data_IF_359797889098
#
_entry.id   IF_359797889098
#
_cell.length_a   1.000
_cell.length_b   1.000
_cell.length_c   1.000
_cell.angle_alpha   90.00
_cell.angle_beta   90.00
_cell.angle_gamma   90.00
#
_symmetry.space_group_name_H-M   'P 1'
#
loop_
_entity.id
_entity.type
_entity.pdbx_description
1 polymer ?
#
# COMPACT_ATOMS: atom_id res chain seq x y z
N UNK A 1 -34.35 -6.49 8.19
CA UNK A 1 -33.37 -6.72 7.58
C UNK A 1 -33.17 -6.12 6.14
N UNK A 2 -32.08 -5.92 5.45
CA UNK A 2 -32.32 -5.38 4.17
C UNK A 2 -31.95 -3.68 4.53
N UNK A 3 -30.88 -2.95 3.90
CA UNK A 3 -30.20 -3.08 2.80
C UNK A 3 -28.65 -2.49 3.62
N UNK A 4 -27.54 -2.38 2.89
CA UNK A 4 -26.88 -2.73 1.82
C UNK A 4 -25.49 -3.25 1.70
N UNK A 5 -25.04 -4.74 1.04
CA UNK A 5 -24.00 -5.27 1.12
C UNK A 5 -23.63 -4.74 0.21
N UNK A 6 -22.72 -3.17 -0.28
CA UNK A 6 -22.21 -2.79 -1.32
C UNK A 6 -21.15 -1.62 -0.59
N UNK A 7 -20.31 -1.76 0.49
CA UNK A 7 -19.53 -1.13 0.27
C UNK A 7 -17.98 -1.55 0.05
N UNK A 8 -17.51 -1.61 -1.37
CA UNK A 8 -15.79 -1.65 -1.85
C UNK A 8 -16.08 -0.08 -1.52
N UNK A 9 -14.89 -0.50 -0.09
CA UNK A 9 -14.34 0.89 0.07
C UNK A 9 -13.19 1.53 -0.27
N UNK A 10 -13.81 2.78 -1.33
CA UNK A 10 -12.33 2.91 -2.04
C UNK A 10 -11.63 4.00 -1.24
N UNK A 11 -10.58 3.39 -0.27
CA UNK A 11 -10.19 4.45 0.18
C UNK A 11 -9.27 5.23 -0.09
N UNK A 12 -9.60 6.55 0.90
CA UNK A 12 -9.27 7.79 1.11
C UNK A 12 -7.72 7.84 0.78
N UNK A 13 -6.70 8.81 0.12
CA UNK A 13 -5.34 8.41 0.12
C UNK A 13 -4.51 9.03 1.34
N UNK A 14 -5.16 9.57 1.99
CA UNK A 14 -4.89 10.07 3.14
C UNK A 14 -5.19 9.05 4.03
N UNK A 15 -6.29 8.27 4.19
CA UNK A 15 -6.25 7.35 5.19
C UNK A 15 -5.59 6.03 4.98
N UNK A 16 -4.77 5.95 3.81
CA UNK A 16 -3.78 5.04 3.72
C UNK A 16 -2.11 5.03 4.05
N UNK A 17 -2.02 6.65 3.92
CA UNK A 17 -0.80 7.16 4.31
C UNK A 17 -0.69 7.29 6.16
N UNK A 18 -2.17 7.19 6.18
CA UNK A 18 -2.07 6.92 8.20
C UNK A 18 -1.68 5.87 8.41
N UNK A 19 -2.67 4.48 7.79
CA UNK A 19 -2.58 3.27 8.19
C UNK A 19 -1.16 3.07 7.65
N UNK A 20 -0.15 3.20 6.72
CA UNK A 20 1.07 2.89 6.46
C UNK A 20 1.96 3.05 7.21
N UNK A 21 2.13 4.50 7.42
CA UNK A 21 3.25 5.18 8.60
C UNK A 21 2.47 4.59 9.86
N UNK A 22 1.55 4.17 10.45
CA UNK A 22 1.66 3.42 12.10
C UNK A 22 1.84 1.81 11.50
N UNK A 23 2.02 1.15 10.79
CA UNK A 23 2.23 -0.13 10.07
C UNK A 23 3.83 -0.60 10.19
N UNK A 24 4.12 0.69 9.21
CA UNK A 24 5.84 0.51 8.93
C UNK A 24 6.81 1.52 9.02
N UNK A 25 6.24 1.73 10.95
CA UNK A 25 7.29 2.87 11.12
C UNK A 25 8.60 3.35 10.96
N UNK A 26 9.09 2.32 10.08
CA UNK A 26 10.81 1.91 9.79
C UNK A 26 10.94 3.50 8.24
N UNK A 27 9.36 3.24 7.80
CA UNK A 27 9.64 4.04 6.74
C UNK A 27 9.14 5.27 6.82
N UNK A 28 9.57 6.37 6.40
CA UNK A 28 8.81 7.70 6.69
C UNK A 28 7.81 8.14 6.16
N UNK A 29 6.91 9.12 6.26
CA UNK A 29 5.36 9.21 5.82
C UNK A 29 5.91 9.76 4.12
N UNK A 30 6.60 10.65 4.40
CA UNK A 30 6.83 11.40 3.03
C UNK A 30 7.82 10.24 2.16
N UNK A 31 8.21 9.47 2.60
CA UNK A 31 8.83 8.15 1.41
C UNK A 31 7.63 7.47 0.91
N UNK A 32 6.21 6.94 1.87
CA UNK A 32 5.44 6.24 1.71
C UNK A 32 4.34 7.07 0.72
N UNK A 33 4.16 8.63 0.70
CA UNK A 33 3.72 9.59 0.02
C UNK A 33 4.33 9.69 -1.57
N UNK A 34 5.82 9.28 -1.41
CA UNK A 34 6.62 9.14 -2.23
C UNK A 34 5.71 8.12 -4.05
N UNK A 35 6.33 7.09 -2.81
CA UNK A 35 5.99 5.28 -3.31
C UNK A 35 4.61 5.65 -4.12
N UNK A 36 3.69 6.74 -3.57
CA UNK A 36 2.23 6.81 -3.50
C UNK A 36 1.78 7.11 -5.10
N UNK A 37 2.53 8.29 -4.90
CA UNK A 37 2.59 9.23 -6.23
C UNK A 37 3.34 8.34 -7.87
N UNK A 38 4.67 7.94 -7.01
CA UNK A 38 5.11 6.94 -8.47
C UNK A 38 4.83 5.74 -8.74
N UNK A 39 4.05 4.91 -8.37
CA UNK A 39 3.26 3.82 -8.43
C UNK A 39 1.73 4.20 -9.23
N UNK A 40 1.15 5.68 -8.72
CA UNK A 40 -0.23 6.15 -9.32
C UNK A 40 0.22 6.19 -10.87
N UNK A 41 1.73 7.21 -10.92
CA UNK A 41 2.13 7.61 -12.39
C UNK A 41 2.25 6.15 -13.04
N UNK A 42 3.05 5.02 -12.45
CA UNK A 42 3.01 3.90 -13.00
C UNK A 42 1.98 3.29 -14.10
N UNK A 43 0.84 2.96 -12.52
CA UNK A 43 -0.25 2.09 -13.17
C UNK A 43 -1.21 3.42 -14.07
N UNK A 44 -1.56 4.18 -13.75
CA UNK A 44 -2.90 4.91 -14.16
C UNK A 44 -2.58 6.50 -14.60
N UNK A 45 -1.12 6.95 -14.47
CA UNK A 45 -0.82 8.19 -15.06
C UNK A 45 -1.02 9.66 -14.50
N UNK A 46 -0.20 10.14 -14.29
CA UNK A 46 -0.40 11.86 -13.81
C UNK A 46 -0.52 11.71 -12.29
N UNK A 47 -1.02 12.55 -11.41
CA UNK A 47 -1.55 12.99 -10.19
C UNK A 47 -2.74 12.28 -9.33
N UNK A 48 -2.21 11.45 -8.40
CA UNK A 48 -3.28 10.70 -7.09
C UNK A 48 -4.24 11.64 -7.11
N UNK A 49 -5.59 11.10 -7.28
CA UNK A 49 -7.05 11.80 -6.64
C UNK A 49 -7.08 10.92 -5.08
N UNK A 50 -8.33 11.87 -4.54
CA UNK A 50 -8.71 11.78 -3.20
C UNK A 50 -8.99 10.08 -3.37
N UNK A 51 -9.34 9.66 -3.80
CA UNK A 51 -10.25 8.14 -4.10
C UNK A 51 -8.84 6.93 -4.93
N UNK A 52 -8.90 6.04 -3.91
CA UNK A 52 -7.61 4.95 -4.14
C UNK A 52 -8.19 3.96 -5.02
N UNK A 53 -7.74 3.23 -5.78
CA UNK A 53 -8.20 2.33 -6.67
C UNK A 53 -7.35 1.17 -5.58
N UNK A 54 -7.90 -0.21 -5.59
CA UNK A 54 -7.72 -1.62 -5.05
C UNK A 54 -5.96 -1.92 -5.55
N UNK A 55 -6.18 -1.86 -6.69
CA UNK A 55 -4.95 -2.23 -7.27
C UNK A 55 -3.83 -1.40 -7.03
N UNK A 56 -3.49 -0.10 -6.81
CA UNK A 56 -2.81 1.08 -6.82
C UNK A 56 -2.72 0.69 -4.74
N UNK A 57 -3.51 0.65 -3.98
CA UNK A 57 -3.04 0.53 -2.92
C UNK A 57 -1.96 -0.88 -2.12
N UNK A 58 -2.64 -1.58 -3.31
CA UNK A 58 -1.87 -3.11 -3.23
C UNK A 58 -0.06 -2.90 -4.01
N UNK A 59 -0.12 -2.32 -4.84
CA UNK A 59 1.16 -1.58 -5.47
C UNK A 59 2.26 -0.86 -4.12
N UNK A 60 1.50 -0.12 -3.70
CA UNK A 60 2.07 0.79 -2.95
C UNK A 60 2.10 -0.15 -1.73
N UNK A 61 1.52 -0.72 -1.30
CA UNK A 61 1.63 -2.00 -0.15
C UNK A 61 2.91 -2.64 -0.11
N UNK A 62 3.03 -3.47 -1.29
CA UNK A 62 4.18 -3.99 -1.66
C UNK A 62 5.41 -3.53 -1.73
N UNK A 63 5.68 -2.69 -2.50
CA UNK A 63 6.89 -1.29 -2.17
C UNK A 63 7.15 -0.94 -0.55
N UNK A 64 5.91 -0.44 -0.35
CA UNK A 64 6.45 -0.07 1.16
C UNK A 64 7.06 -1.57 2.52
N UNK A 65 6.49 -2.75 1.98
CA UNK A 65 7.27 -3.66 2.58
C UNK A 65 8.09 -3.89 2.50
N UNK A 66 8.57 -3.84 1.15
CA UNK A 66 9.95 -3.99 0.37
C UNK A 66 10.78 -3.09 1.06
N UNK A 67 10.93 -1.67 1.08
CA UNK A 67 11.10 -0.32 1.91
C UNK A 67 11.54 -0.67 3.58
N UNK A 68 10.64 -1.22 4.09
CA UNK A 68 10.34 -1.54 5.32
C UNK A 68 11.39 -2.78 6.18
N UNK A 69 11.83 -3.10 4.69
CA UNK A 69 12.67 -4.67 4.71
C UNK A 69 11.83 -5.72 5.71
N UNK A 70 10.31 -5.69 5.15
CA UNK A 70 9.55 -6.77 5.74
C UNK A 70 9.71 -7.62 4.85
N UNK A 71 10.20 -9.05 5.02
CA UNK A 71 10.50 -9.89 3.94
C UNK A 71 9.25 -11.23 3.83
N UNK A 72 8.13 -10.49 2.98
CA UNK A 72 7.10 -11.38 2.87
C UNK A 72 7.13 -12.34 2.17
N UNK A 73 7.94 -13.58 2.46
CA UNK A 73 8.29 -14.69 1.49
C UNK A 73 8.18 -16.07 2.61
N UNK A 74 7.13 -16.84 1.83
CA UNK A 74 6.94 -17.81 3.02
C UNK A 74 8.14 -18.88 2.55
N UNK A 75 9.62 -18.60 1.92
CA UNK A 75 10.92 -19.52 0.95
C UNK A 75 11.98 -19.47 2.48
N UNK A 76 11.52 -19.49 3.66
CA UNK A 76 12.40 -19.52 4.68
C UNK A 76 12.52 -21.13 4.76
N UNK A 77 12.94 -22.06 3.72
CA UNK A 77 13.33 -23.12 3.63
C UNK A 77 14.41 -23.54 4.17
N UNK A 78 14.64 -24.25 5.17
CA UNK A 78 15.98 -24.60 5.87
C UNK A 78 16.65 -26.02 4.92
N UNK A 79 17.87 -25.10 4.61
CA UNK A 79 19.07 -26.10 3.89
C UNK A 79 20.09 -25.34 4.11
N UNK A 80 20.58 -26.19 5.55
CA UNK A 80 21.88 -26.10 6.24
C UNK A 80 23.16 -27.35 5.38
N UNK A 81 24.21 -26.55 5.22
CA UNK A 81 25.14 -27.89 4.48
C UNK A 81 27.07 -26.99 5.24
#
# INVERSE_FOLDING_TARGET
MSSSSSDGSALSTTALLDELAVRFPAVPRGRVEAILVEEHEILLGGEPGDVMPELLREAVLERVEREAGVETGPDGDALPA
#
